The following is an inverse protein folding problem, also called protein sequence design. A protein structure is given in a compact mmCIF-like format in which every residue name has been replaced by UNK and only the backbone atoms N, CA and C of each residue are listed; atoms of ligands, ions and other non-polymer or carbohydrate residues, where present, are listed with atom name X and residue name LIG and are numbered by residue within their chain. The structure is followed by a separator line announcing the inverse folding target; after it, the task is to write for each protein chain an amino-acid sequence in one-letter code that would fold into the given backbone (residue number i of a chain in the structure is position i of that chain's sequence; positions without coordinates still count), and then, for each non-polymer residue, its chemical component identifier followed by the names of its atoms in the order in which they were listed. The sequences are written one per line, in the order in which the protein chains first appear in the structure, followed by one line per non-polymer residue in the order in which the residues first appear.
data_IF_824178730314
#
_entry.id   IF_824178730314
#
_cell.length_a   1.000
_cell.length_b   1.000
_cell.length_c   1.000
_cell.angle_alpha   90.00
_cell.angle_beta   90.00
_cell.angle_gamma   90.00
#
_symmetry.space_group_name_H-M   'P 1'
#
loop_
_entity.id
_entity.type
_entity.pdbx_description
1 polymer ?
#
# COMPACT_ATOMS: atom_id res chain seq x y z
N UNK A 1 14.16 -23.05 -8.12
CA UNK A 1 13.22 -22.92 -7.76
C UNK A 1 12.47 -21.67 -8.00
N UNK A 2 11.89 -21.26 -9.20
CA UNK A 2 11.44 -19.96 -9.04
C UNK A 2 9.76 -19.68 -8.17
N UNK A 3 9.82 -18.95 -7.80
CA UNK A 3 8.54 -18.27 -7.40
C UNK A 3 7.38 -18.34 -8.48
N UNK A 4 6.82 -19.36 -8.29
CA UNK A 4 5.55 -19.75 -8.85
C UNK A 4 5.52 -21.51 -9.62
N UNK A 5 6.45 -21.95 -8.79
CA UNK A 5 6.48 -23.56 -9.56
C UNK A 5 5.36 -24.07 -9.10
N UNK A 6 4.85 -24.11 -8.30
CA UNK A 6 3.44 -25.08 -7.82
C UNK A 6 2.18 -24.63 -8.56
N UNK A 7 1.54 -25.15 -9.78
CA UNK A 7 0.98 -24.89 -10.43
C UNK A 7 -0.24 -24.26 -9.30
N UNK A 8 -0.30 -24.14 -8.03
CA UNK A 8 -1.32 -23.43 -7.29
C UNK A 8 -1.24 -21.91 -7.00
N UNK A 9 -1.32 -21.47 -6.49
CA UNK A 9 -2.19 -20.04 -6.13
C UNK A 9 -0.28 -18.93 -5.83
N UNK A 10 -0.17 -18.57 -6.53
CA UNK A 10 1.11 -17.41 -6.54
C UNK A 10 1.33 -16.66 -5.24
N UNK A 11 1.40 -17.12 -4.13
CA UNK A 11 1.55 -16.47 -3.04
C UNK A 11 2.79 -15.39 -2.75
N UNK A 12 3.94 -15.59 -3.76
CA UNK A 12 5.32 -14.94 -3.19
C UNK A 12 4.73 -13.34 -4.26
N UNK A 13 4.06 -13.51 -5.66
CA UNK A 13 3.65 -12.36 -6.11
C UNK A 13 2.13 -11.58 -5.66
N UNK A 14 1.68 -12.33 -4.86
CA UNK A 14 0.36 -11.90 -3.99
C UNK A 14 0.96 -10.93 -2.75
N UNK A 15 1.82 -11.46 -2.19
CA UNK A 15 2.53 -10.66 -0.91
C UNK A 15 3.38 -9.61 -1.21
N UNK A 16 3.97 -9.66 -1.85
CA UNK A 16 4.77 -8.83 -2.79
C UNK A 16 4.02 -7.70 -3.30
N UNK A 17 2.71 -7.50 -3.56
CA UNK A 17 1.68 -6.88 -4.39
C UNK A 17 1.14 -5.98 -3.08
N UNK A 18 0.33 -6.76 -1.95
CA UNK A 18 -0.14 -6.36 -1.50
C UNK A 18 0.85 -5.22 0.03
N UNK A 19 2.00 -5.91 0.29
CA UNK A 19 3.01 -5.35 1.25
C UNK A 19 2.95 -3.72 0.38
N UNK A 20 3.28 -3.98 -0.84
CA UNK A 20 3.68 -2.64 -1.61
C UNK A 20 2.69 -1.38 -1.64
N UNK A 21 1.92 -2.11 -1.79
CA UNK A 21 0.33 -1.44 -1.37
C UNK A 21 0.18 -0.49 -0.19
N UNK A 22 0.18 -1.44 1.16
CA UNK A 22 0.46 -1.18 2.26
C UNK A 22 1.32 0.05 2.58
N UNK A 23 2.44 -0.28 1.29
CA UNK A 23 3.55 1.02 2.27
C UNK A 23 3.23 2.53 0.91
N UNK A 24 2.81 2.50 0.01
CA UNK A 24 2.40 2.91 -0.77
C UNK A 24 0.68 4.46 -0.08
N UNK A 25 -0.03 3.52 0.60
CA UNK A 25 -0.99 4.02 1.76
C UNK A 25 -0.33 4.84 2.57
N UNK A 26 0.87 4.48 3.47
CA UNK A 26 1.60 4.93 4.49
C UNK A 26 2.17 6.30 3.85
N UNK A 27 3.32 5.81 2.50
CA UNK A 27 3.71 6.84 2.51
C UNK A 27 2.67 8.28 1.76
N UNK A 28 1.69 8.03 1.14
CA UNK A 28 1.00 9.00 0.69
C UNK A 28 0.73 9.77 1.95
N UNK A 29 -0.07 9.42 2.85
CA UNK A 29 -0.82 10.27 4.18
C UNK A 29 0.49 10.84 4.53
N UNK A 30 1.59 10.37 4.59
CA UNK A 30 3.26 11.02 5.37
C UNK A 30 3.44 12.32 4.15
N UNK A 31 3.20 12.03 2.89
CA UNK A 31 3.91 13.08 2.07
C UNK A 31 2.31 14.31 2.32
N UNK A 32 1.48 13.56 2.14
CA UNK A 32 -0.14 14.65 1.92
C UNK A 32 -0.21 15.44 3.16
N UNK A 33 -0.02 15.21 4.40
CA UNK A 33 -0.64 15.54 5.53
C UNK A 33 0.61 15.66 6.54
N UNK A 34 1.41 15.20 6.91
CA UNK A 34 2.27 14.78 7.79
C UNK A 34 3.91 16.09 7.72
N UNK A 35 4.39 15.63 6.54
CA UNK A 35 5.17 16.84 5.71
C UNK A 35 4.81 17.54 4.58
N UNK A 36 5.34 18.66 4.60
CA UNK A 36 5.47 19.31 3.65
C UNK A 36 6.44 19.14 2.52
N UNK A 37 6.55 17.92 1.44
CA UNK A 37 8.42 17.35 0.83
C UNK A 37 7.93 18.46 0.00
N UNK A 38 9.03 18.50 -0.38
CA UNK A 38 10.07 18.97 -1.93
C UNK A 38 9.17 18.26 -3.05
N UNK A 39 8.86 19.15 -3.78
CA UNK A 39 7.71 18.80 -5.21
C UNK A 39 8.49 17.61 -5.81
N UNK A 40 9.14 17.12 -5.79
CA UNK A 40 10.01 15.78 -6.45
C UNK A 40 10.03 14.76 -5.49
N UNK A 41 9.93 14.35 -4.26
CA UNK A 41 10.01 13.29 -3.49
C UNK A 41 8.83 12.37 -3.71
N UNK A 42 7.79 13.18 -4.22
CA UNK A 42 6.99 12.36 -4.24
C UNK A 42 6.42 11.06 -5.26
N UNK A 43 7.14 11.76 -6.72
CA UNK A 43 7.03 10.65 -7.41
C UNK A 43 8.55 9.82 -7.73
N UNK A 44 9.27 10.31 -6.88
CA UNK A 44 10.51 9.41 -7.40
C UNK A 44 10.22 8.30 -6.07
N UNK A 45 9.13 8.36 -4.66
CA UNK A 45 9.12 7.11 -3.73
C UNK A 45 7.59 6.81 -4.50
N UNK A 46 6.89 7.10 -4.93
CA UNK A 46 5.06 6.77 -5.52
C UNK A 46 5.93 6.01 -6.77
N UNK A 47 6.44 6.61 -7.75
CA UNK A 47 6.43 5.98 -9.06
C UNK A 47 7.88 5.20 -9.12
N UNK A 48 8.63 5.48 -8.14
CA UNK A 48 10.15 4.99 -8.63
C UNK A 48 10.21 3.48 -7.71
N UNK A 49 10.19 4.04 -6.61
CA UNK A 49 10.86 2.38 -5.69
C UNK A 49 9.52 1.71 -5.60
N UNK A 50 7.94 2.34 -5.29
CA UNK A 50 7.00 1.59 -4.86
C UNK A 50 6.51 1.20 -6.08
N UNK A 51 6.66 1.40 -7.39
CA UNK A 51 6.10 1.11 -8.49
C UNK A 51 7.50 -0.21 -9.22
N UNK A 52 8.92 -0.30 -8.55
CA UNK A 52 9.61 -1.23 -8.69
C UNK A 52 9.16 -2.59 -7.92
N UNK A 53 8.10 -2.35 -6.52
CA UNK A 53 8.29 -3.39 -5.79
C UNK A 53 6.82 -3.79 -5.53
N UNK A 54 5.97 -3.03 -6.46
CA UNK A 54 4.98 -3.88 -7.03
C UNK A 54 5.45 -4.40 -8.33
N UNK A 55 4.99 -5.56 -9.13
CA UNK A 55 5.69 -6.24 -10.27
C UNK A 55 4.32 -6.76 -10.94
N UNK A 56 3.77 -5.77 -11.88
CA UNK A 56 2.63 -6.04 -12.58
C UNK A 56 2.78 -6.87 -14.02
N UNK A 57 4.23 -7.06 -13.86
CA UNK A 57 4.26 -8.18 -15.56
C UNK A 57 4.52 -9.29 -14.63
N UNK A 58 5.00 -9.47 -13.45
CA UNK A 58 5.04 -11.37 -12.92
C UNK A 58 3.70 -11.51 -12.49
N UNK A 59 2.90 -10.60 -11.95
CA UNK A 59 1.45 -11.06 -11.76
C UNK A 59 0.95 -11.83 -13.14
N UNK A 60 0.43 -10.74 -14.26
CA UNK A 60 0.32 -11.13 -15.16
C UNK A 60 0.66 -12.27 -16.10
N UNK A 61 2.13 -12.93 -15.91
CA UNK A 61 2.59 -14.31 -16.30
C UNK A 61 1.76 -15.30 -15.39
N UNK A 62 1.91 -14.97 -14.20
CA UNK A 62 1.58 -15.90 -13.00
C UNK A 62 -0.21 -16.44 -14.06
N UNK A 63 -0.93 -15.19 -14.04
CA UNK A 63 -2.74 -15.13 -14.38
C UNK A 63 -2.26 -15.92 -16.03
N UNK A 64 -1.61 -15.64 -16.94
CA UNK A 64 -1.46 -17.00 -18.29
C UNK A 64 -0.98 -18.29 -17.90
N UNK A 65 -0.13 -18.09 -16.99
CA UNK A 65 0.36 -19.30 -16.43
C UNK A 65 -0.57 -20.40 -15.88
N UNK A 66 -1.85 -19.53 -15.19
CA UNK A 66 -2.48 -20.91 -14.36
C UNK A 66 -3.53 -20.83 -15.61
N UNK A 67 -3.69 -20.22 -16.71
CA UNK A 67 -4.52 -20.20 -17.65
C UNK A 67 -4.00 -20.99 -18.73
N UNK A 68 -2.91 -21.33 -19.06
CA UNK A 68 -2.57 -22.42 -20.01
C UNK A 68 -2.10 -23.47 -19.40
N UNK A 69 -2.49 -23.77 -18.12
CA UNK A 69 -2.24 -25.14 -17.20
C UNK A 69 -3.62 -25.50 -16.88
N UNK A 70 -4.30 -24.92 -17.56
CA UNK A 70 -6.41 -25.27 -17.43
C UNK A 70 -6.66 -24.92 -16.09
N UNK A 71 -6.48 -23.69 -14.87
CA UNK A 71 -6.95 -23.76 -13.99
C UNK A 71 -7.63 -22.30 -14.43
N UNK A 72 -8.55 -22.00 -14.70
CA UNK A 72 -8.98 -21.10 -15.09
C UNK A 72 -9.64 -19.91 -13.69
N UNK A 73 -10.43 -21.03 -12.73
CA UNK A 73 -10.73 -20.39 -11.35
C UNK A 73 -9.77 -19.73 -10.46
N UNK A 74 -8.69 -20.84 -10.56
CA UNK A 74 -7.71 -20.27 -9.84
C UNK A 74 -6.67 -18.57 -10.36
N UNK A 75 -6.33 -18.64 -11.64
CA UNK A 75 -6.39 -17.23 -12.39
C UNK A 75 -7.24 -15.91 -11.96
N UNK A 76 -8.67 -16.65 -12.12
CA UNK A 76 -9.50 -15.57 -11.60
C UNK A 76 -9.74 -15.54 -9.62
N UNK A 77 -9.79 -16.26 -9.55
CA UNK A 77 -9.56 -16.07 -7.68
C UNK A 77 -8.07 -15.26 -7.61
N UNK A 78 -7.23 -15.67 -7.92
CA UNK A 78 -5.61 -14.83 -8.46
C UNK A 78 -6.02 -13.47 -8.69
N UNK A 79 -6.60 -13.15 -9.37
CA UNK A 79 -6.79 -11.72 -9.92
C UNK A 79 -7.72 -10.99 -9.47
N UNK A 80 -8.64 -11.73 -8.97
CA UNK A 80 -9.45 -10.50 -8.01
C UNK A 80 -9.13 -10.54 -6.36
N UNK A 81 -8.49 -11.41 -5.80
CA UNK A 81 -7.90 -11.32 -4.41
C UNK A 81 -6.80 -10.40 -4.22
N UNK A 82 -6.02 -10.55 -5.53
CA UNK A 82 -4.57 -9.37 -5.36
C UNK A 82 -5.57 -7.74 -5.58
N UNK A 83 -6.09 -7.83 -6.60
CA UNK A 83 -7.22 -6.32 -6.45
C UNK A 83 -7.66 -6.21 -5.01
N UNK A 84 -8.61 -6.77 -4.82
CA UNK A 84 -9.07 -6.49 -3.34
C UNK A 84 -8.53 -6.69 -2.27
N UNK A 85 -7.45 -7.29 -1.83
CA UNK A 85 -6.30 -7.00 -0.92
C UNK A 85 -6.02 -5.53 -1.34
N UNK A 86 -5.16 -4.95 -2.05
CA UNK A 86 -4.39 -4.14 -2.67
C UNK A 86 -5.33 -2.62 -2.45
N UNK A 87 -6.64 -3.08 -2.85
CA UNK A 87 -7.62 -1.67 -2.03
C UNK A 87 -7.59 -1.92 -1.03
N UNK A 88 -8.47 -2.96 0.24
CA UNK A 88 -7.94 -3.10 1.57
C UNK A 88 -6.92 -2.47 2.34
N UNK A 89 -5.70 -2.85 1.69
CA UNK A 89 -4.56 -2.95 2.43
C UNK A 89 -4.04 -1.25 2.50
N UNK A 90 -4.15 -0.54 1.26
CA UNK A 90 -3.92 1.10 1.06
C UNK A 90 -5.00 1.44 1.59
N UNK A 91 -6.28 1.65 2.01
CA UNK A 91 -7.40 1.82 2.56
C UNK A 91 -7.05 2.08 4.42
N UNK A 92 -6.27 0.55 4.51
CA UNK A 92 -6.24 0.45 5.91
C UNK A 92 -4.90 1.77 6.60
N UNK A 93 -4.18 1.23 5.46
CA UNK A 93 -2.68 2.20 5.76
C UNK A 93 -2.58 3.54 5.92
N UNK A 94 -3.79 3.91 4.96
CA UNK A 94 -4.66 5.36 5.00
C UNK A 94 -4.93 5.75 6.57
N UNK A 95 -5.75 5.00 6.65
CA UNK A 95 -6.54 5.29 7.77
C UNK A 95 -5.66 4.92 9.35
N UNK A 96 -5.00 3.98 9.19
CA UNK A 96 -4.10 4.01 10.24
C UNK A 96 -3.10 5.16 10.21
N UNK A 97 -2.86 5.05 9.56
CA UNK A 97 -1.30 6.41 9.25
C UNK A 97 -1.94 7.69 9.77
N UNK A 98 -3.23 7.86 9.29
CA UNK A 98 -4.33 9.60 10.08
C UNK A 98 -4.44 8.75 11.42
N UNK A 99 -4.56 7.74 11.98
CA UNK A 99 -5.16 7.69 13.19
C UNK A 99 -3.69 8.11 14.21
N UNK A 100 -2.90 7.02 13.95
CA UNK A 100 -1.43 7.72 14.43
C UNK A 100 -0.95 9.63 14.28
N UNK A 101 -1.23 9.69 13.02
CA UNK A 101 -0.46 11.28 13.13
C UNK A 101 -1.54 12.33 14.45
N UNK A 102 -3.10 12.21 14.22
CA UNK A 102 -3.47 12.72 15.16
C UNK A 102 -3.23 12.42 16.38
N UNK A 103 -3.17 11.43 16.81
CA UNK A 103 -2.38 11.01 17.92
C UNK A 103 -1.17 11.68 18.70
N UNK A 104 -0.05 12.22 18.08
CA UNK A 104 0.92 12.42 17.74
C UNK A 104 0.67 14.18 17.87
N UNK A 105 -0.32 14.36 17.48
CA UNK A 105 -0.38 16.07 17.49
C UNK A 105 -1.41 16.21 19.50
N UNK A 106 -0.69 15.87 20.49
CA UNK A 106 -1.17 16.43 21.38
C UNK A 106 -0.50 17.88 21.81
N UNK A 107 -1.21 18.78 21.92
CA UNK A 107 -0.70 19.83 22.43
C UNK A 107 -0.67 21.21 22.07
N UNK A 108 -1.46 21.66 21.80
CA UNK A 108 -1.71 23.86 21.04
C UNK A 108 -3.24 24.05 21.57
N UNK A 109 -3.87 23.52 22.69
CA UNK A 109 -4.84 24.33 22.50
C UNK A 109 -5.10 23.97 24.77
N UNK A 110 -3.86 24.00 25.21
CA UNK A 110 -3.93 24.24 27.08
C UNK A 110 -3.59 25.30 27.51
N UNK A 111 -2.53 26.03 26.64
CA UNK A 111 -1.57 26.73 27.12
C UNK A 111 -2.54 28.64 26.68
N UNK A 112 -3.55 28.77 26.21
CA UNK A 112 -4.42 30.04 26.35
C UNK A 112 -4.86 29.73 27.81
N UNK A 113 -4.23 29.69 28.90
CA UNK A 113 -4.89 30.00 29.94
C UNK A 113 -5.15 31.55 30.61
N UNK A 114 -6.07 31.95 30.96
CA UNK A 114 -5.10 32.34 32.52
C UNK A 114 -4.65 34.20 32.09
N UNK A 115 -4.98 34.99 32.28
CA UNK A 115 -4.56 36.33 31.76
C UNK A 115 -4.79 37.26 31.75
N UNK A 116 -6.09 37.56 32.05
CA UNK A 116 -6.91 38.72 32.29
C UNK A 116 -8.19 38.99 33.31
N UNK A 117 -7.61 39.31 34.53
CA UNK A 117 -8.35 39.52 35.30
C UNK A 117 -7.12 41.35 36.00
N UNK A 118 -7.54 42.05 36.00
CA UNK A 118 -7.53 43.08 37.37
C UNK A 118 -8.99 43.55 37.84
#
# INVERSE_FOLDING_TARGET
LRPGEGGGFPWTTFWVNVTGCFLIGVLMVLVTEVRTPHRLVRPFLGTGVLGGFTTFSTYAVDIERLLDAGRPRTAFAYLAATLLAALAVVWAAVALTRACARRVRPGTVAAAGDGDRP
#
